data_IF_570442028769
#
_entry.id   IF_570442028769
#
_cell.length_a   1.000
_cell.length_b   1.000
_cell.length_c   1.000
_cell.angle_alpha   90.00
_cell.angle_beta   90.00
_cell.angle_gamma   90.00
#
_symmetry.space_group_name_H-M   'P 1'
#
loop_
_entity.id
_entity.type
_entity.pdbx_description
1 polymer ?
#
# COMPACT_ATOMS: atom_id res chain seq x y z
N UNK A 1 -20.79 41.56 19.30
CA UNK A 1 -20.08 40.87 18.28
C UNK A 1 -19.26 39.81 18.56
N UNK A 2 -19.53 38.87 18.71
CA UNK A 2 -18.36 37.48 18.47
C UNK A 2 -19.08 36.32 18.16
N UNK A 3 -19.89 36.50 17.20
CA UNK A 3 -20.39 35.21 16.48
C UNK A 3 -19.62 34.46 15.46
N UNK A 4 -18.42 35.36 15.46
CA UNK A 4 -17.25 34.71 14.01
C UNK A 4 -16.49 33.92 14.81
N UNK A 5 -15.79 33.68 15.93
CA UNK A 5 -14.99 32.45 16.54
C UNK A 5 -15.73 31.32 16.91
N UNK A 6 -16.99 31.81 17.39
CA UNK A 6 -17.89 30.54 17.88
C UNK A 6 -17.95 29.36 16.75
N UNK A 7 -18.78 29.97 15.19
CA UNK A 7 -19.30 29.28 14.40
C UNK A 7 -17.39 28.69 13.73
N UNK A 8 -16.25 29.49 13.68
CA UNK A 8 -15.06 28.91 13.09
C UNK A 8 -15.02 27.20 13.99
N UNK A 9 -14.83 27.26 15.79
CA UNK A 9 -14.55 26.18 16.31
C UNK A 9 -15.78 24.98 15.97
N UNK A 10 -17.14 25.45 15.44
CA UNK A 10 -18.23 24.46 14.93
C UNK A 10 -17.54 23.88 14.20
N UNK A 11 -17.10 24.65 12.34
CA UNK A 11 -16.78 23.91 11.53
C UNK A 11 -15.32 23.31 11.77
N UNK A 12 -14.40 23.41 12.87
CA UNK A 12 -13.15 22.53 13.39
C UNK A 12 -13.79 21.07 13.87
N UNK A 13 -14.80 21.39 14.68
CA UNK A 13 -15.44 20.20 15.09
C UNK A 13 -16.13 19.20 14.19
N UNK A 14 -16.71 19.62 13.46
CA UNK A 14 -17.43 19.08 12.48
C UNK A 14 -16.89 17.89 11.30
N UNK A 15 -15.46 18.95 11.40
CA UNK A 15 -14.46 18.16 10.45
C UNK A 15 -13.87 17.16 10.85
N UNK A 16 -13.29 17.08 12.20
CA UNK A 16 -12.79 16.05 13.15
C UNK A 16 -13.72 14.79 13.02
N UNK A 17 -15.13 15.01 13.24
CA UNK A 17 -15.93 13.60 14.01
C UNK A 17 -15.72 13.19 12.09
N UNK A 18 -15.70 13.40 10.90
CA UNK A 18 -15.92 12.45 9.76
C UNK A 18 -14.84 12.01 9.03
N UNK A 19 -13.54 12.70 9.50
CA UNK A 19 -12.15 11.64 9.29
C UNK A 19 -12.28 9.86 10.63
N UNK A 20 -12.99 10.05 11.00
CA UNK A 20 -12.99 8.80 11.93
C UNK A 20 -14.00 7.68 11.08
N UNK A 21 -14.42 8.02 9.81
CA UNK A 21 -15.01 7.38 8.92
C UNK A 21 -14.39 6.85 7.51
N UNK A 22 -12.89 6.82 7.59
CA UNK A 22 -12.38 5.81 6.27
C UNK A 22 -12.30 4.39 7.17
N UNK A 23 -13.38 3.46 6.39
CA UNK A 23 -13.05 2.26 6.27
C UNK A 23 -12.24 1.85 5.72
N UNK A 24 -10.89 2.25 5.99
CA UNK A 24 -9.98 1.51 4.85
C UNK A 24 -9.93 -0.34 5.48
N UNK A 25 -11.08 -0.57 5.32
CA UNK A 25 -11.32 -2.09 5.37
C UNK A 25 -9.87 -2.67 4.25
N UNK A 26 -9.20 -3.65 5.08
CA UNK A 26 -8.22 -4.04 4.36
C UNK A 26 -6.51 -3.73 4.27
N UNK A 27 -6.07 -3.43 5.53
CA UNK A 27 -4.96 -3.87 5.68
C UNK A 27 -4.89 -3.91 7.16
N UNK A 28 -5.91 -4.78 7.57
CA UNK A 28 -4.94 -5.52 9.16
C UNK A 28 -4.23 -6.50 8.33
N UNK A 29 -2.81 -6.07 8.50
CA UNK A 29 -1.38 -6.78 9.03
C UNK A 29 -0.21 -6.61 9.32
N UNK A 30 0.05 -5.84 10.32
CA UNK A 30 1.26 -6.61 11.09
C UNK A 30 2.60 -5.91 9.99
N UNK A 31 3.04 -4.62 11.21
CA UNK A 31 4.19 -4.14 10.90
C UNK A 31 5.37 -5.44 11.41
N UNK A 32 5.40 -6.58 11.44
CA UNK A 32 6.41 -7.69 11.96
C UNK A 32 6.27 -8.79 10.77
N UNK A 33 5.65 -8.71 9.72
CA UNK A 33 5.44 -9.49 9.12
C UNK A 33 6.79 -9.29 7.56
N UNK A 34 7.81 -10.05 7.55
CA UNK A 34 9.01 -9.93 6.26
C UNK A 34 7.70 -10.42 4.92
N UNK A 35 6.56 -10.40 4.78
CA UNK A 35 5.91 -11.20 3.78
C UNK A 35 4.79 -10.09 2.81
N UNK A 36 4.95 -8.66 3.45
CA UNK A 36 4.14 -7.62 3.51
C UNK A 36 4.82 -6.68 2.47
N UNK A 37 6.04 -6.87 1.52
CA UNK A 37 6.73 -5.99 0.57
C UNK A 37 4.96 -6.11 -0.60
N UNK A 38 4.14 -4.58 -0.49
CA UNK A 38 3.08 -4.61 -1.75
C UNK A 38 2.89 -5.12 -2.82
N UNK A 39 2.85 -6.43 -2.75
CA UNK A 39 2.21 -7.09 -4.26
C UNK A 39 2.08 -6.12 -5.24
N UNK A 40 2.62 -5.35 -6.34
CA UNK A 40 2.19 -4.81 -7.15
C UNK A 40 2.07 -5.65 -8.42
N UNK A 41 1.19 -5.78 -9.37
CA UNK A 41 1.22 -6.13 -10.99
C UNK A 41 2.23 -5.75 -11.61
N UNK A 42 2.99 -6.57 -12.11
CA UNK A 42 4.62 -5.99 -12.58
C UNK A 42 3.84 -7.41 -14.07
N UNK A 43 5.16 -6.54 -15.32
CA UNK A 43 4.70 -7.40 -16.81
C UNK A 43 6.30 -7.78 -17.11
N UNK A 44 6.76 -8.68 -17.31
CA UNK A 44 7.81 -8.84 -17.95
C UNK A 44 7.99 -10.06 -19.39
N UNK A 45 7.99 -8.37 -20.59
CA UNK A 45 7.20 -9.13 -21.82
C UNK A 45 5.86 -9.24 -21.94
N UNK A 46 5.32 -10.75 -22.24
CA UNK A 46 4.10 -11.28 -22.08
C UNK A 46 3.76 -12.01 -20.85
N UNK A 47 4.53 -12.46 -20.06
CA UNK A 47 4.11 -12.71 -18.60
C UNK A 47 3.63 -11.74 -17.26
N UNK A 48 2.68 -12.11 -16.68
CA UNK A 48 2.38 -10.82 -15.29
C UNK A 48 2.73 -11.70 -14.27
N UNK A 49 3.79 -11.13 -13.32
CA UNK A 49 4.04 -11.46 -11.95
C UNK A 49 3.91 -10.84 -10.39
N UNK A 50 4.58 -10.58 -9.89
CA UNK A 50 4.58 -10.14 -8.89
C UNK A 50 5.62 -8.98 -8.65
N UNK A 51 5.35 -7.31 -8.48
CA UNK A 51 6.60 -6.65 -8.09
C UNK A 51 7.20 -6.63 -6.86
N UNK A 52 8.39 -7.12 -6.14
CA UNK A 52 9.24 -6.31 -4.78
C UNK A 52 10.08 -5.44 -5.32
N UNK A 53 9.40 -4.91 -4.43
CA UNK A 53 10.12 -3.68 -4.14
C UNK A 53 11.04 -3.81 -3.58
N UNK A 54 12.50 -3.02 -3.73
CA UNK A 54 14.07 -3.24 -2.72
C UNK A 54 14.18 -4.62 -2.78
N UNK A 55 13.78 -5.33 -3.31
CA UNK A 55 14.03 -7.03 -3.61
C UNK A 55 14.86 -7.00 -4.85
N UNK A 56 16.10 -8.10 -4.83
CA UNK A 56 16.91 -8.29 -5.96
C UNK A 56 16.87 -9.69 -6.24
N UNK A 57 16.10 -10.60 -5.67
CA UNK A 57 15.71 -12.19 -5.75
C UNK A 57 14.19 -12.41 -5.31
N UNK A 58 13.33 -13.07 -5.85
CA UNK A 58 12.54 -13.97 -5.89
C UNK A 58 12.57 -14.28 -4.28
N UNK A 59 10.73 -14.43 -3.47
CA UNK A 59 10.93 -15.01 -2.10
C UNK A 59 10.85 -16.39 -1.82
N UNK A 60 12.29 -17.33 -1.39
CA UNK A 60 12.02 -18.68 -1.70
C UNK A 60 10.43 -19.18 -0.93
N UNK A 61 9.93 -20.69 -1.78
CA UNK A 61 8.99 -21.15 -1.34
C UNK A 61 7.51 -20.25 -2.03
N UNK A 62 7.56 -19.42 -3.00
CA UNK A 62 7.07 -19.29 -4.12
C UNK A 62 6.82 -19.85 -5.27
N UNK A 63 6.09 -20.07 -6.08
CA UNK A 63 6.43 -21.11 -7.24
C UNK A 63 6.71 -19.76 -8.24
N UNK A 64 7.31 -18.85 -8.31
CA UNK A 64 8.06 -18.40 -9.44
C UNK A 64 8.92 -19.12 -10.05
N UNK A 65 8.89 -18.80 -11.82
CA UNK A 65 9.12 -19.55 -13.06
C UNK A 65 10.34 -18.92 -13.04
N UNK A 66 10.22 -17.58 -12.88
CA UNK A 66 12.16 -16.69 -12.87
C UNK A 66 11.69 -15.33 -12.54
N UNK A 67 12.66 -14.24 -12.78
CA UNK A 67 12.63 -13.02 -12.25
C UNK A 67 13.03 -11.81 -13.41
N UNK A 68 12.76 -10.91 -13.43
CA UNK A 68 12.72 -9.97 -14.41
C UNK A 68 13.30 -8.46 -13.72
N UNK A 69 14.80 -7.88 -13.71
CA UNK A 69 15.21 -6.27 -12.74
C UNK A 69 14.16 -5.16 -13.41
N UNK A 70 13.99 -4.43 -12.78
CA UNK A 70 13.32 -3.45 -12.71
C UNK A 70 13.93 -2.13 -12.01
N UNK A 71 13.46 -0.81 -12.33
CA UNK A 71 14.37 0.36 -11.61
C UNK A 71 14.36 0.49 -9.79
N UNK A 72 13.21 0.16 -9.45
CA UNK A 72 13.61 -0.18 -7.98
C UNK A 72 13.09 -1.25 -7.39
N UNK A 73 13.33 -2.68 -7.85
CA UNK A 73 13.45 -3.68 -7.61
C UNK A 73 13.42 -4.77 -8.42
N UNK A 74 12.11 -6.30 -8.38
CA UNK A 74 12.30 -6.98 -9.34
C UNK A 74 10.77 -7.72 -9.49
N UNK A 75 10.75 -7.64 -10.63
CA UNK A 75 9.26 -8.06 -10.74
C UNK A 75 9.54 -9.78 -11.18
N UNK A 76 8.91 -10.86 -10.29
CA UNK A 76 9.06 -12.68 -10.46
C UNK A 76 7.86 -12.82 -10.91
N UNK A 77 7.39 -13.39 -11.89
CA UNK A 77 6.64 -13.87 -12.91
C UNK A 77 6.75 -15.34 -13.03
N UNK A 78 5.57 -16.35 -13.19
CA UNK A 78 5.47 -17.73 -13.42
C UNK A 78 5.47 -18.50 -14.81
#
# INVERSE_FOLDING_TARGET
>A
MSHQGFLFFICLAALTASSIAFPLDAQSKDMNDDRLVKRLSCACGSKGGDYWIMRNQCPEGANYSDKCDKTMGICCYY
#
